data_IF_319855049905
#
_entry.id   IF_319855049905
#
_cell.length_a   1.000
_cell.length_b   1.000
_cell.length_c   1.000
_cell.angle_alpha   90.00
_cell.angle_beta   90.00
_cell.angle_gamma   90.00
#
_symmetry.space_group_name_H-M   'P 1'
#
loop_
_entity.id
_entity.type
_entity.pdbx_description
1 polymer ?
#
# COMPACT_ATOMS: atom_id res chain seq x y z
N UNK A 1 0.22 -8.58 5.05
CA UNK A 1 -0.62 -9.64 5.36
C UNK A 1 -0.99 -9.73 6.95
N UNK A 2 -1.98 -10.23 7.59
CA UNK A 2 -2.49 -10.74 8.88
C UNK A 2 -1.64 -11.87 9.74
N UNK A 3 -0.94 -12.12 10.34
CA UNK A 3 0.05 -12.93 11.23
C UNK A 3 -0.33 -14.34 10.57
N UNK A 4 -1.55 -14.64 10.95
CA UNK A 4 -2.62 -15.94 10.39
C UNK A 4 -2.04 -16.54 8.96
N UNK A 5 -1.56 -15.56 7.87
CA UNK A 5 -1.36 -15.76 6.36
C UNK A 5 -0.53 -16.37 6.25
N UNK A 6 0.82 -16.05 7.72
CA UNK A 6 2.19 -16.90 7.45
C UNK A 6 2.64 -17.88 8.15
N UNK A 7 1.29 -18.18 8.26
CA UNK A 7 1.33 -20.07 8.93
C UNK A 7 0.70 -20.90 7.57
N UNK A 8 1.08 -21.63 7.17
CA UNK A 8 0.62 -22.69 6.46
C UNK A 8 -0.77 -23.37 6.69
N UNK A 9 -1.46 -23.40 6.10
CA UNK A 9 -2.89 -24.19 6.24
C UNK A 9 -2.97 -25.47 5.73
N UNK A 10 -2.09 -25.99 5.34
CA UNK A 10 -1.65 -27.64 4.90
C UNK A 10 -1.26 -28.22 6.13
N UNK A 11 -1.95 -29.56 6.60
CA UNK A 11 -1.77 -30.13 7.66
C UNK A 11 -0.36 -30.24 7.91
N UNK A 12 0.52 -31.23 6.22
CA UNK A 12 1.49 -31.41 6.21
C UNK A 12 2.67 -30.70 6.42
N UNK A 13 2.71 -28.73 5.67
CA UNK A 13 3.47 -28.21 6.32
C UNK A 13 3.10 -27.80 7.19
N UNK A 14 2.08 -27.49 8.12
CA UNK A 14 2.07 -26.98 9.61
C UNK A 14 2.67 -28.19 10.60
N UNK A 15 2.73 -29.62 10.25
CA UNK A 15 3.50 -30.23 10.83
C UNK A 15 5.49 -30.35 10.60
N UNK A 16 5.70 -29.96 9.44
CA UNK A 16 6.89 -29.58 9.29
C UNK A 16 7.19 -28.63 9.81
N UNK A 17 6.47 -27.16 9.77
CA UNK A 17 6.93 -26.28 10.35
C UNK A 17 6.81 -26.22 12.04
N UNK A 18 5.91 -26.85 13.18
CA UNK A 18 5.90 -27.24 14.35
C UNK A 18 7.47 -27.95 14.51
N UNK A 19 7.42 -28.96 13.67
CA UNK A 19 9.02 -29.91 14.08
C UNK A 19 10.22 -29.08 13.72
N UNK A 20 10.21 -28.00 13.15
CA UNK A 20 11.29 -26.81 13.27
C UNK A 20 11.31 -26.02 13.71
N UNK A 21 10.07 -25.47 14.44
CA UNK A 21 10.08 -24.58 15.53
C UNK A 21 10.14 -25.33 17.11
N UNK A 22 10.18 -26.90 16.84
CA UNK A 22 10.46 -27.73 18.27
C UNK A 22 8.81 -27.38 19.41
N UNK A 23 7.85 -27.25 18.76
CA UNK A 23 6.61 -27.45 19.34
C UNK A 23 5.50 -28.80 18.75
N UNK A 24 4.62 -28.74 19.24
CA UNK A 24 3.59 -29.73 19.11
C UNK A 24 2.50 -28.98 17.98
N UNK A 25 2.07 -29.82 17.20
CA UNK A 25 1.43 -29.65 15.54
C UNK A 25 -0.03 -28.91 16.44
N UNK A 26 -0.56 -29.43 17.67
CA UNK A 26 -1.77 -29.27 18.10
C UNK A 26 -1.65 -27.63 18.54
N UNK A 27 -0.57 -27.63 18.96
CA UNK A 27 -0.05 -26.05 19.65
C UNK A 27 0.07 -25.13 18.38
N UNK A 28 0.48 -25.49 18.01
CA UNK A 28 0.95 -24.57 16.49
C UNK A 28 -0.48 -24.32 15.31
N UNK A 29 -1.59 -25.08 15.64
CA UNK A 29 -2.84 -25.51 15.13
C UNK A 29 -3.50 -24.22 16.10
N UNK A 30 -3.89 -24.72 17.53
CA UNK A 30 -4.37 -23.80 18.20
C UNK A 30 -3.52 -22.01 18.18
N UNK A 31 -2.37 -22.28 18.24
CA UNK A 31 -2.10 -20.57 18.01
C UNK A 31 -2.72 -20.03 16.24
N UNK A 32 -2.50 -20.88 15.92
CA UNK A 32 -3.07 -20.13 14.03
C UNK A 32 -4.39 -19.77 14.43
N UNK A 33 -5.08 -20.70 15.34
CA UNK A 33 -6.71 -20.88 15.32
C UNK A 33 -7.08 -19.06 16.13
N UNK A 34 -6.29 -18.83 16.97
CA UNK A 34 -6.14 -17.68 17.81
C UNK A 34 -5.62 -16.55 16.90
N UNK A 35 -5.16 -16.63 16.32
CA UNK A 35 -4.86 -15.39 15.71
C UNK A 35 -5.70 -14.87 13.61
N UNK A 36 -6.61 -15.48 13.56
CA UNK A 36 -7.66 -15.73 12.93
C UNK A 36 -8.47 -14.51 13.10
N UNK A 37 -8.61 -13.55 12.18
CA UNK A 37 -9.43 -12.53 12.87
C UNK A 37 -10.68 -12.56 11.15
N UNK A 38 -11.75 -11.55 12.33
CA UNK A 38 -13.29 -11.59 11.42
C UNK A 38 -13.38 -11.13 10.07
N UNK A 39 -12.47 -9.88 10.18
CA UNK A 39 -12.15 -9.13 9.40
C UNK A 39 -10.49 -8.73 9.13
N UNK A 40 -9.80 -9.77 8.18
CA UNK A 40 -8.43 -9.03 7.69
C UNK A 40 -8.00 -8.12 7.26
N UNK A 41 -9.18 -7.44 6.75
CA UNK A 41 -8.75 -6.33 5.73
C UNK A 41 -8.55 -5.03 6.74
N UNK A 42 -9.57 -5.12 7.44
CA UNK A 42 -9.51 -4.54 8.92
C UNK A 42 -9.12 -4.10 10.28
N UNK A 43 -8.42 -5.51 10.11
CA UNK A 43 -7.58 -6.17 11.38
C UNK A 43 -5.99 -5.46 11.89
N UNK A 44 -5.64 -6.55 12.17
CA UNK A 44 -4.07 -6.23 12.63
C UNK A 44 -3.14 -6.87 11.87
N UNK A 45 -3.01 -6.10 10.36
CA UNK A 45 -1.49 -6.41 9.52
C UNK A 45 -1.36 -4.54 9.36
N UNK A 46 -0.13 -4.09 8.22
CA UNK A 46 0.26 -3.33 8.02
C UNK A 46 0.74 -1.95 9.28
N UNK A 47 0.69 -0.90 9.02
CA UNK A 47 1.05 -0.12 10.79
C UNK A 47 0.43 -0.77 11.87
N UNK A 48 -0.27 -1.46 12.03
CA UNK A 48 -0.88 -1.75 13.23
C UNK A 48 0.01 -2.85 13.75
N UNK A 49 0.21 -3.80 12.65
CA UNK A 49 1.14 -4.86 13.22
C UNK A 49 3.00 -4.51 13.29
N UNK A 50 3.41 -3.37 12.64
CA UNK A 50 4.81 -2.90 13.01
C UNK A 50 4.65 -2.11 14.16
N UNK A 51 3.13 -1.51 14.86
CA UNK A 51 3.25 -0.81 16.23
C UNK A 51 3.32 -2.25 17.20
N UNK A 52 2.62 -3.20 17.09
CA UNK A 52 2.44 -3.80 17.82
C UNK A 52 3.90 -5.41 18.04
N UNK A 53 4.78 -5.25 16.88
CA UNK A 53 5.69 -6.11 16.68
C UNK A 53 6.56 -5.11 15.67
N UNK A 54 7.29 -4.57 16.92
CA UNK A 54 8.38 -3.11 15.92
C UNK A 54 9.37 -4.00 15.11
N UNK A 55 9.92 -5.24 15.76
CA UNK A 55 10.99 -6.15 15.02
C UNK A 55 10.64 -6.52 13.92
N UNK A 56 9.25 -6.51 13.36
CA UNK A 56 9.03 -6.88 12.02
C UNK A 56 9.58 -5.82 11.12
N UNK A 57 9.20 -4.63 11.83
CA UNK A 57 9.21 -3.15 10.90
C UNK A 57 10.81 -3.17 10.73
N UNK A 58 11.82 -3.29 11.64
CA UNK A 58 13.05 -3.21 11.36
C UNK A 58 13.68 -4.48 11.17
N UNK A 59 13.05 -5.81 10.53
CA UNK A 59 13.83 -6.90 10.16
C UNK A 59 13.79 -6.59 8.33
N UNK A 60 12.20 -5.88 8.60
CA UNK A 60 12.19 -6.09 6.79
C UNK A 60 12.67 -4.30 6.22
N UNK A 61 12.71 -3.19 7.08
CA UNK A 61 13.76 -2.05 6.76
C UNK A 61 14.97 -2.84 6.35
N UNK A 62 15.77 -3.11 7.79
CA UNK A 62 16.83 -3.81 7.64
C UNK A 62 17.33 -4.35 6.05
N UNK A 63 16.57 -5.03 5.79
CA UNK A 63 16.89 -5.78 4.81
C UNK A 63 16.66 -5.33 3.13
N UNK A 64 16.11 -4.41 3.25
CA UNK A 64 15.78 -3.29 2.41
C UNK A 64 16.94 -2.31 2.08
N UNK A 65 17.30 -2.09 3.40
CA UNK A 65 18.66 -0.90 3.80
C UNK A 65 19.74 -2.02 3.49
N UNK A 66 20.28 -2.35 3.88
CA UNK A 66 21.19 -3.57 3.89
C UNK A 66 22.22 -3.84 2.37
N UNK A 67 20.60 -4.70 1.78
CA UNK A 67 20.24 -4.78 0.08
C UNK A 67 20.71 -3.72 -0.96
N UNK A 68 20.16 -2.38 -0.69
CA UNK A 68 20.52 -1.43 -1.53
C UNK A 68 22.57 -0.57 -0.80
N UNK A 69 22.89 -0.78 0.28
CA UNK A 69 23.81 -0.35 0.35
C UNK A 69 25.24 -1.31 -0.37
N UNK A 70 24.56 -2.66 0.07
CA UNK A 70 25.41 -3.44 -0.69
C UNK A 70 25.56 -3.41 -2.12
N UNK A 71 24.61 -3.24 -3.08
CA UNK A 71 24.62 -2.77 -4.34
C UNK A 71 25.28 -1.33 -4.68
N UNK A 72 24.57 -0.28 -3.96
CA UNK A 72 25.84 0.92 -3.93
C UNK A 72 27.54 0.59 -3.44
N UNK A 73 27.86 -0.11 -2.83
CA UNK A 73 29.49 -0.85 -2.62
C UNK A 73 29.70 -1.06 -4.26
N UNK A 74 28.57 -1.96 -5.23
CA UNK A 74 28.92 -2.65 -6.15
C UNK A 74 28.96 -1.66 -7.20
N UNK A 75 28.41 -0.42 -7.29
CA UNK A 75 28.62 0.84 -7.70
C UNK A 75 27.15 1.02 -8.84
N UNK A 76 25.96 -0.04 -8.29
CA UNK A 76 24.79 -0.13 -8.63
C UNK A 76 24.61 1.27 -8.05
N UNK A 77 23.49 2.16 -8.85
CA UNK A 77 22.92 3.17 -8.36
C UNK A 77 21.50 2.60 -7.48
N UNK A 78 21.27 2.82 -6.42
CA UNK A 78 19.54 2.66 -5.36
C UNK A 78 19.22 3.46 -5.23
N UNK A 79 17.67 3.58 -5.14
CA UNK A 79 16.93 4.77 -4.63
C UNK A 79 15.52 3.53 -3.95
N UNK A 80 16.18 3.03 -2.79
CA UNK A 80 15.10 2.63 -2.07
C UNK A 80 13.87 3.47 -1.13
N UNK A 81 13.10 3.27 -1.51
CA UNK A 81 11.37 3.67 -1.09
C UNK A 81 10.45 3.04 -0.05
N UNK A 82 10.57 3.40 0.78
CA UNK A 82 10.09 2.45 1.66
C UNK A 82 8.67 2.83 2.08
N UNK A 83 7.37 2.14 1.84
CA UNK A 83 6.29 2.72 2.28
C UNK A 83 5.28 2.08 3.74
N UNK A 84 5.34 2.74 4.26
CA UNK A 84 4.36 2.22 5.53
C UNK A 84 2.65 2.17 5.41
N UNK A 85 2.60 1.09 5.16
CA UNK A 85 1.08 0.44 4.18
C UNK A 85 0.01 0.75 5.68
N UNK A 86 -1.22 0.96 5.26
CA UNK A 86 -2.18 1.25 6.07
C UNK A 86 -2.50 2.40 7.07
N UNK A 87 -1.72 3.22 7.00
CA UNK A 87 -1.57 4.29 7.37
C UNK A 87 -2.91 5.27 7.52
N UNK A 88 -3.47 5.54 8.62
CA UNK A 88 -4.73 6.18 8.89
C UNK A 88 -4.40 7.58 9.98
N UNK A 89 -2.90 8.06 10.87
CA UNK A 89 -2.73 8.67 11.15
C UNK A 89 -1.34 9.36 11.24
N UNK A 90 -1.10 10.34 11.61
CA UNK A 90 0.21 10.84 11.20
C UNK A 90 1.66 10.67 12.58
N UNK A 91 0.75 10.00 13.50
CA UNK A 91 1.43 9.15 14.91
C UNK A 91 1.84 7.98 14.29
N UNK A 92 1.20 7.29 14.22
CA UNK A 92 1.24 5.79 13.40
C UNK A 92 2.40 5.84 11.98
N UNK A 93 2.52 6.97 11.03
CA UNK A 93 3.07 7.36 10.77
C UNK A 93 4.75 7.45 10.82
N UNK A 94 4.58 8.40 11.91
CA UNK A 94 5.61 8.95 12.61
C UNK A 94 6.35 8.02 13.43
N UNK A 95 5.37 6.74 14.07
CA UNK A 95 5.78 5.68 14.86
C UNK A 95 6.89 4.86 13.65
N UNK A 96 6.41 4.01 12.87
CA UNK A 96 7.33 3.57 12.06
C UNK A 96 8.72 4.30 11.39
N UNK A 97 7.85 5.26 10.57
CA UNK A 97 9.20 6.26 9.96
C UNK A 97 10.33 6.28 11.05
N UNK A 98 10.22 6.54 12.32
CA UNK A 98 11.31 6.63 13.42
C UNK A 98 11.93 5.24 13.39
N UNK A 99 11.42 4.20 13.39
CA UNK A 99 11.74 2.51 13.22
C UNK A 99 12.75 2.67 12.09
N UNK A 100 12.99 2.99 10.88
CA UNK A 100 13.38 3.05 9.70
C UNK A 100 14.74 3.82 9.72
N UNK A 101 14.52 5.47 10.21
CA UNK A 101 15.46 5.93 10.27
C UNK A 101 16.62 5.47 11.60
N UNK A 102 16.00 4.68 12.45
CA UNK A 102 17.02 3.91 13.02
C UNK A 102 17.49 2.94 13.31
N UNK A 103 17.31 2.29 12.08
CA UNK A 103 17.78 1.29 10.97
C UNK A 103 18.69 1.78 10.28
N UNK A 104 18.46 2.97 9.46
CA UNK A 104 19.25 3.31 8.43
C UNK A 104 20.55 4.19 8.87
N UNK A 105 20.18 4.80 10.72
CA UNK A 105 21.39 5.25 11.00
C UNK A 105 22.71 4.06 11.50
N UNK A 106 22.39 2.58 11.68
CA UNK A 106 23.37 1.87 11.42
C UNK A 106 23.45 1.31 10.06
N UNK A 107 23.07 1.35 9.04
CA UNK A 107 23.36 1.11 8.23
C UNK A 107 24.45 1.91 7.02
N UNK A 108 25.90 1.22 7.31
CA UNK A 108 26.47 1.83 6.44
C UNK A 108 26.47 1.70 4.94
N UNK A 109 26.97 2.79 4.29
CA UNK A 109 27.28 3.07 2.42
C UNK A 109 25.95 3.02 1.69
N UNK A 110 24.99 3.83 2.67
CA UNK A 110 23.68 4.25 2.22
C UNK A 110 23.49 5.86 1.99
N UNK A 111 23.28 6.17 1.13
CA UNK A 111 23.30 7.65 0.71
C UNK A 111 21.87 8.28 0.45
N UNK A 112 21.18 7.52 0.44
CA UNK A 112 19.94 7.80 -0.49
C UNK A 112 18.86 7.20 -0.96
N UNK A 113 17.60 7.28 0.35
CA UNK A 113 16.29 6.54 0.34
C UNK A 113 15.29 7.41 0.67
N UNK A 114 14.12 7.21 0.71
CA UNK A 114 12.82 7.61 1.30
C UNK A 114 11.81 7.20 1.92
N UNK A 115 11.40 7.48 2.89
CA UNK A 115 10.18 6.75 3.62
C UNK A 115 8.97 7.67 3.28
N UNK A 116 7.59 7.02 2.90
CA UNK A 116 6.47 7.23 2.66
C UNK A 116 5.57 6.58 3.17
N UNK A 117 4.44 6.77 2.74
CA UNK A 117 2.93 5.97 3.51
C UNK A 117 2.36 5.73 2.34
N UNK A 118 1.28 4.58 2.54
CA UNK A 118 0.54 4.14 1.64
C UNK A 118 -0.76 5.07 1.95
N UNK A 119 -1.72 5.47 1.08
CA UNK A 119 -2.71 6.54 1.41
C UNK A 119 -4.08 5.36 1.14
N UNK A 120 -4.42 4.87 1.68
CA UNK A 120 -5.69 3.60 1.63
C UNK A 120 -6.55 3.73 2.35
N UNK A 121 -6.15 4.52 3.53
CA UNK A 121 -7.42 4.59 4.48
C UNK A 121 -7.85 5.88 4.13
N UNK A 122 -9.44 6.50 3.90
CA UNK A 122 -10.47 7.59 3.87
C UNK A 122 -9.95 8.47 4.87
N UNK A 123 -9.77 7.68 5.90
CA UNK A 123 -9.10 9.07 7.07
C UNK A 123 -7.66 9.94 6.92
N UNK A 124 -6.36 9.05 6.45
CA UNK A 124 -5.52 9.85 5.82
C UNK A 124 -5.40 10.96 4.85
N UNK A 125 -6.70 10.55 3.72
CA UNK A 125 -6.83 11.63 2.83
C UNK A 125 -7.45 12.75 3.79
N UNK A 126 -8.08 12.90 4.92
CA UNK A 126 -8.96 13.96 5.43
C UNK A 126 -7.45 14.69 6.12
N UNK A 127 -6.40 14.08 6.58
CA UNK A 127 -5.22 14.35 7.21
C UNK A 127 -3.65 14.79 6.86
N UNK A 128 -4.11 14.48 5.46
CA UNK A 128 -3.22 14.52 4.57
C UNK A 128 -1.85 15.11 4.61
N UNK A 129 -2.30 16.75 5.18
CA UNK A 129 -1.75 17.72 5.53
C UNK A 129 -0.42 17.66 6.80
N UNK A 130 -1.29 16.88 7.94
CA UNK A 130 -0.50 16.34 8.86
C UNK A 130 0.47 15.16 8.35
N UNK A 131 0.32 14.15 7.79
CA UNK A 131 1.13 12.93 7.21
C UNK A 131 2.36 13.75 6.47
N UNK A 132 2.48 14.77 5.72
CA UNK A 132 2.84 15.29 4.79
C UNK A 132 4.11 16.20 5.92
N UNK A 133 4.15 16.25 6.84
CA UNK A 133 4.75 17.18 7.66
C UNK A 133 6.30 16.35 7.76
N UNK A 134 5.97 15.21 7.71
CA UNK A 134 6.99 14.03 7.84
C UNK A 134 7.67 12.97 6.58
N UNK A 135 6.45 12.64 6.04
CA UNK A 135 6.38 11.38 4.85
C UNK A 135 7.19 12.33 3.82
N UNK A 136 8.15 11.66 2.73
CA UNK A 136 8.65 12.48 1.30
C UNK A 136 8.20 12.24 0.72
N UNK A 137 7.27 11.41 0.40
CA UNK A 137 5.77 10.68 -0.68
C UNK A 137 4.62 9.85 -0.09
N UNK A 138 3.59 10.10 -0.75
CA UNK A 138 2.62 9.38 -0.79
C UNK A 138 2.42 8.59 -2.41
N UNK A 139 1.70 7.17 -1.75
CA UNK A 139 1.27 6.45 -2.91
C UNK A 139 -0.01 6.14 -2.43
N UNK A 140 -1.06 5.83 -3.65
CA UNK A 140 -2.85 5.93 -2.96
C UNK A 140 -2.88 4.47 -3.47
N UNK A 141 -3.05 3.20 -2.81
CA UNK A 141 -3.24 2.49 -3.04
C UNK A 141 -4.95 1.74 -2.59
N UNK A 142 -5.08 2.17 -4.04
CA UNK A 142 -6.79 2.33 -4.12
C UNK A 142 -7.47 1.32 -4.36
N UNK A 143 -7.00 -0.15 -3.92
CA UNK A 143 -8.00 -1.42 -4.10
C UNK A 143 -7.96 -1.18 -2.20
N UNK A 144 -7.42 -0.97 -0.98
CA UNK A 144 -7.99 -0.58 -0.03
C UNK A 144 -8.96 0.91 0.26
N UNK A 145 -8.74 1.67 -0.40
CA UNK A 145 -9.42 2.76 -0.51
C UNK A 145 -10.54 2.40 -0.92
N UNK A 146 -10.75 1.92 -1.96
CA UNK A 146 -12.25 1.64 -2.66
C UNK A 146 -12.86 0.74 -1.61
N UNK A 147 -12.54 -0.34 -0.96
CA UNK A 147 -12.81 -1.11 0.13
C UNK A 147 -13.77 -0.33 1.27
N UNK A 148 -12.77 0.49 1.44
CA UNK A 148 -12.88 1.74 2.49
C UNK A 148 -14.16 2.70 2.80
N UNK A 149 -13.60 3.04 1.55
CA UNK A 149 -14.94 4.17 1.16
C UNK A 149 -16.23 3.52 0.69
N UNK A 150 -16.63 2.63 -0.14
CA UNK A 150 -17.66 1.55 0.06
C UNK A 150 -17.79 0.84 0.98
N UNK A 151 -17.43 0.61 1.52
CA UNK A 151 -17.91 -0.51 2.77
C UNK A 151 -17.96 -2.06 2.01
N UNK A 152 -17.32 -1.79 0.86
CA UNK A 152 -17.20 -2.96 0.31
C UNK A 152 -16.44 -3.94 0.32
N UNK A 153 -16.17 -5.48 0.47
CA UNK A 153 -15.07 -6.35 0.93
C UNK A 153 -14.82 -6.92 -0.35
N UNK A 154 -13.98 -6.73 -1.12
CA UNK A 154 -13.20 -7.10 -2.66
C UNK A 154 -13.54 -8.74 -3.08
N UNK A 155 -13.05 -9.55 -1.66
CA UNK A 155 -13.29 -11.02 -1.84
C UNK A 155 -14.77 -11.32 -2.14
N UNK A 156 -15.59 -10.30 -1.58
CA UNK A 156 -17.19 -11.06 -1.57
C UNK A 156 -18.05 -10.27 -2.30
N UNK A 157 -17.35 -9.16 -3.14
CA UNK A 157 -18.08 -8.60 -4.15
C UNK A 157 -18.92 -9.36 -5.14
N UNK A 158 -18.41 -10.38 -5.41
CA UNK A 158 -19.11 -11.62 -6.30
C UNK A 158 -20.28 -12.12 -6.19
N UNK A 159 -20.88 -11.88 -4.42
CA UNK A 159 -22.29 -12.18 -4.48
C UNK A 159 -23.69 -10.93 -4.67
N UNK A 160 -23.13 -9.93 -4.92
CA UNK A 160 -23.95 -8.78 -5.20
C UNK A 160 -23.39 -7.57 -6.42
N UNK A 161 -22.13 -7.53 -6.59
CA UNK A 161 -22.10 -6.54 -7.57
C UNK A 161 -22.41 -7.19 -9.21
N UNK A 162 -22.77 -8.20 -9.40
CA UNK A 162 -23.34 -8.23 -10.30
C UNK A 162 -25.01 -7.84 -10.55
N UNK A 163 -25.59 -8.02 -9.32
CA UNK A 163 -27.29 -7.56 -9.43
C UNK A 163 -27.07 -5.37 -9.65
N UNK A 164 -25.89 -4.75 -8.79
CA UNK A 164 -25.91 -3.70 -8.85
C UNK A 164 -25.82 -3.25 -10.18
N UNK A 165 -24.71 -3.95 -11.29
CA UNK A 165 -24.38 -3.35 -12.54
C UNK A 165 -26.13 -3.69 -13.20
N UNK A 166 -26.49 -5.03 -13.38
CA UNK A 166 -27.76 -5.31 -13.64
C UNK A 166 -28.71 -4.31 -13.85
N UNK A 167 -29.02 -3.48 -12.28
CA UNK A 167 -29.67 -2.49 -11.99
C UNK A 167 -29.13 -1.42 -12.25
N UNK A 168 -28.03 -1.28 -12.36
CA UNK A 168 -27.17 -0.12 -13.03
C UNK A 168 -27.63 0.87 -11.80
N UNK A 169 -27.01 0.16 -10.20
CA UNK A 169 -27.07 0.98 -9.69
C UNK A 169 -25.45 1.82 -9.35
N UNK A 170 -24.63 0.85 -9.97
CA UNK A 170 -23.04 1.56 -10.45
C UNK A 170 -22.89 1.32 -11.92
N UNK A 171 -22.52 2.25 -12.57
CA UNK A 171 -22.44 2.68 -13.81
C UNK A 171 -21.16 1.49 -14.18
N UNK A 172 -20.14 0.88 -13.37
CA UNK A 172 -18.87 -0.37 -13.46
C UNK A 172 -18.35 -0.60 -12.11
N UNK A 173 -17.99 -1.73 -12.39
CA UNK A 173 -17.22 -2.02 -11.17
C UNK A 173 -16.18 -1.63 -10.34
N UNK A 174 -16.64 -0.89 -9.13
CA UNK A 174 -15.69 0.12 -8.86
C UNK A 174 -14.17 -0.47 -8.86
N UNK A 175 -13.66 -1.66 -8.98
CA UNK A 175 -12.74 -2.11 -8.60
C UNK A 175 -11.52 -2.10 -9.70
N UNK A 176 -12.58 -2.17 -11.04
CA UNK A 176 -12.00 -2.26 -12.16
C UNK A 176 -11.34 -0.63 -12.96
N UNK A 177 -12.08 0.24 -12.66
CA UNK A 177 -11.93 1.87 -12.62
C UNK A 177 -12.12 2.56 -11.71
N UNK A 178 -11.50 3.73 -11.16
CA UNK A 178 -11.80 4.47 -9.76
C UNK A 178 -13.07 4.87 -10.23
N UNK A 179 -13.85 4.81 -8.90
CA UNK A 179 -15.07 5.53 -8.51
C UNK A 179 -14.98 7.35 -8.41
N UNK A 180 -16.16 8.10 -8.84
CA UNK A 180 -15.98 9.61 -8.48
C UNK A 180 -15.87 10.08 -6.94
N UNK A 181 -15.91 9.27 -5.82
CA UNK A 181 -16.51 9.51 -4.80
C UNK A 181 -14.59 9.00 -4.35
N UNK A 182 -14.13 8.04 -4.42
CA UNK A 182 -12.78 7.91 -4.56
C UNK A 182 -11.69 8.72 -5.06
N UNK A 183 -11.99 8.51 -6.38
CA UNK A 183 -11.19 9.77 -6.95
C UNK A 183 -11.50 11.67 -6.04
N UNK A 184 -12.28 11.86 -5.62
CA UNK A 184 -12.27 13.29 -4.70
C UNK A 184 -11.04 13.32 -3.50
N UNK A 185 -11.50 11.55 -2.75
CA UNK A 185 -10.80 11.36 -1.64
C UNK A 185 -8.85 11.29 -2.14
N UNK A 186 -9.04 10.97 -3.09
CA UNK A 186 -7.46 11.01 -3.93
C UNK A 186 -7.24 12.45 -4.37
N UNK A 187 -7.55 13.05 -4.58
CA UNK A 187 -7.71 14.45 -5.07
C UNK A 187 -7.43 14.82 -3.37
N UNK A 188 -8.24 15.41 -3.02
CA UNK A 188 -8.26 16.06 -1.61
C UNK A 188 -7.05 15.65 -0.99
N UNK A 189 -6.19 14.27 -0.97
CA UNK A 189 -5.22 14.30 0.03
C UNK A 189 -3.89 14.35 -0.82
N UNK A 190 -4.11 14.14 -1.99
CA UNK A 190 -2.89 15.44 -2.97
C UNK A 190 -3.13 16.38 -2.54
N UNK A 191 -4.01 17.64 -2.65
CA UNK A 191 -4.20 18.83 -2.30
C UNK A 191 -4.29 19.35 -1.24
N UNK A 192 -4.10 18.60 -0.49
CA UNK A 192 -3.93 18.80 1.29
C UNK A 192 -2.17 18.34 1.59
N UNK A 193 -1.77 16.72 0.88
CA UNK A 193 -0.48 17.30 1.19
C UNK A 193 0.42 18.03 0.70
N UNK A 194 -0.15 18.24 -0.31
CA UNK A 194 0.94 19.67 -1.26
C UNK A 194 0.79 20.83 -0.59
N UNK A 195 -0.37 21.20 -0.01
CA UNK A 195 -0.35 22.45 0.95
C UNK A 195 0.81 22.41 1.64
N UNK A 196 0.88 20.72 2.42
CA UNK A 196 2.45 21.04 3.39
C UNK A 196 3.57 20.88 2.71
N UNK A 197 3.82 20.13 1.81
CA UNK A 197 4.93 19.69 0.89
C UNK A 197 4.86 20.17 -0.52
N UNK A 198 5.01 20.97 -1.25
CA UNK A 198 4.79 22.05 -2.03
C UNK A 198 5.19 20.48 -3.52
N UNK A 199 6.26 20.46 -3.44
CA UNK A 199 6.95 19.08 -3.99
C UNK A 199 6.54 17.74 -3.73
N UNK A 200 5.81 17.52 -2.88
CA UNK A 200 5.40 16.21 -2.13
C UNK A 200 5.41 15.27 -3.16
N UNK A 201 6.11 14.14 -3.40
CA UNK A 201 6.05 12.78 -4.06
C UNK A 201 4.90 11.68 -4.30
N UNK A 202 4.03 12.30 -5.35
CA UNK A 202 2.29 11.25 -4.84
C UNK A 202 2.87 10.35 -6.31
N UNK A 203 1.75 8.83 -6.13
CA UNK A 203 1.88 8.26 -6.95
C UNK A 203 0.26 7.44 -6.73
N UNK A 204 -0.10 6.63 -7.36
CA UNK A 204 -0.85 5.42 -7.41
C UNK A 204 -0.57 4.02 -7.16
N UNK A 205 -0.38 3.18 -6.11
CA UNK A 205 -0.63 1.88 -7.50
C UNK A 205 -1.69 0.75 -6.72
N UNK A 206 -2.34 -0.26 -6.97
CA UNK A 206 -3.28 -1.58 -7.08
C UNK A 206 -3.38 -1.50 -8.57
N UNK A 207 -4.85 -1.89 -8.74
CA UNK A 207 -5.15 -2.50 -10.26
C UNK A 207 -5.27 -1.29 -10.93
N UNK A 208 -5.98 -0.15 -10.48
CA UNK A 208 -6.18 0.83 -11.18
C UNK A 208 -4.77 1.40 -11.79
N UNK A 209 -3.75 2.04 -11.01
CA UNK A 209 -2.59 2.34 -12.02
C UNK A 209 -2.75 1.87 -13.48
N UNK A 210 -3.11 0.39 -13.64
CA UNK A 210 -3.52 -0.22 -15.24
C UNK A 210 -4.50 0.38 -16.23
N UNK A 211 -5.28 0.29 -15.53
CA UNK A 211 -6.78 0.99 -16.31
C UNK A 211 -6.38 2.10 -16.98
N UNK A 212 -7.15 2.40 -18.12
CA UNK A 212 -6.70 3.93 -18.99
C UNK A 212 -7.53 4.94 -18.30
N UNK A 213 -9.09 4.98 -17.92
CA UNK A 213 -9.26 5.99 -17.03
C UNK A 213 -8.82 6.40 -15.99
N UNK A 214 -8.17 5.71 -15.08
CA UNK A 214 -7.99 5.74 -13.79
C UNK A 214 -6.68 5.68 -14.09
N UNK A 215 -5.41 6.03 -15.19
CA UNK A 215 -4.16 6.99 -15.59
C UNK A 215 -5.00 8.42 -16.14
N UNK A 216 -5.81 8.61 -16.63
CA UNK A 216 -5.84 9.97 -17.18
C UNK A 216 -6.65 10.49 -16.44
N UNK A 217 -6.88 10.13 -15.22
CA UNK A 217 -7.52 10.59 -13.70
C UNK A 217 -6.21 11.02 -13.01
N UNK A 218 -5.37 10.31 -12.93
CA UNK A 218 -4.00 9.95 -12.12
C UNK A 218 -2.70 11.90 -12.61
N UNK A 219 -3.14 11.60 -13.82
CA UNK A 219 -2.58 12.70 -15.27
C UNK A 219 -3.01 13.89 -14.47
N UNK A 220 -4.47 14.39 -14.71
CA UNK A 220 -5.11 15.41 -14.48
C UNK A 220 -5.24 15.83 -12.60
N UNK A 221 -5.20 15.37 -12.22
CA UNK A 221 -4.30 15.50 -10.41
C UNK A 221 -3.08 15.90 -10.27
N UNK A 222 -1.87 15.29 -11.32
CA UNK A 222 -0.96 15.74 -11.18
C UNK A 222 0.03 14.77 -10.56
N UNK A 223 -0.21 13.32 -10.22
CA UNK A 223 0.42 12.27 -9.73
C UNK A 223 1.46 12.71 -10.81
N UNK A 224 2.89 12.15 -9.64
CA UNK A 224 4.22 11.89 -10.72
C UNK A 224 4.52 10.58 -11.23
N UNK A 225 3.75 9.44 -10.79
CA UNK A 225 3.59 8.21 -11.35
C UNK A 225 2.71 7.31 -11.46
N UNK A 226 2.76 6.28 -11.93
CA UNK A 226 1.31 5.07 -11.62
C UNK A 226 2.54 3.68 -11.86
N UNK A 227 1.94 3.07 -10.74
CA UNK A 227 2.38 1.26 -10.66
C UNK A 227 1.36 0.45 -10.91
N UNK A 228 1.78 -0.93 -11.92
CA UNK A 228 1.13 -1.37 -12.14
C UNK A 228 1.74 -2.70 -12.90
N UNK A 229 1.06 -3.75 -12.85
CA UNK A 229 1.51 -4.81 -12.74
C UNK A 229 2.27 -5.09 -14.35
N UNK A 230 3.34 -5.73 -14.48
CA UNK A 230 4.38 -5.67 -15.58
C UNK A 230 3.50 -6.44 -16.97
N UNK A 231 2.21 -6.66 -17.19
CA UNK A 231 1.51 -7.01 -17.99
C UNK A 231 0.45 -5.66 -18.33
N UNK A 232 0.36 -4.75 -17.78
CA UNK A 232 -0.06 -3.09 -17.92
C UNK A 232 0.73 -2.33 -18.46
N UNK A 233 1.85 -2.37 -18.28
CA UNK A 233 2.92 -1.55 -18.48
C UNK A 233 2.90 -1.01 -19.86
N UNK A 234 2.06 -1.29 -20.84
CA UNK A 234 2.45 -0.74 -22.01
C UNK A 234 0.69 -0.21 -22.18
N UNK A 235 0.06 -0.58 -21.88
CA UNK A 235 -1.31 -0.03 -21.46
C UNK A 235 -1.48 1.62 -20.74
N UNK A 236 -0.35 0.93 -19.85
CA UNK A 236 -0.63 2.38 -19.07
C UNK A 236 0.05 3.42 -19.20
N UNK A 237 1.20 3.33 -20.11
CA UNK A 237 2.41 4.17 -21.02
C UNK A 237 1.86 4.74 -22.04
N UNK A 238 0.83 4.45 -22.79
CA UNK A 238 0.08 4.55 -23.97
C UNK A 238 -1.06 5.61 -23.77
N UNK A 239 -1.75 5.18 -22.46
CA UNK A 239 -2.67 5.91 -21.98
C UNK A 239 -2.40 7.26 -21.17
N UNK A 240 -1.03 7.22 -20.68
CA UNK A 240 -0.80 8.73 -20.20
C UNK A 240 -0.11 9.50 -21.32
N UNK A 241 0.42 8.79 -22.48
CA UNK A 241 0.63 9.38 -23.89
C UNK A 241 -0.72 9.95 -24.12
N UNK A 242 -1.66 9.47 -23.86
CA UNK A 242 -3.12 10.09 -24.21
C UNK A 242 -3.17 11.52 -23.81
N UNK A 243 -3.67 10.68 -22.49
CA UNK A 243 -3.81 11.89 -21.44
C UNK A 243 -3.20 13.59 -21.96
N UNK A 244 -1.69 13.34 -22.24
CA UNK A 244 -1.30 14.41 -22.55
C UNK A 244 -1.49 15.28 -23.67
N UNK A 245 -1.83 14.32 -24.31
CA UNK A 245 -2.08 14.93 -26.06
C UNK A 245 -3.60 14.81 -25.62
N UNK A 246 -4.23 15.02 -25.11
CA UNK A 246 -5.65 15.07 -24.53
C UNK A 246 -5.74 16.76 -24.48
N UNK A 247 -4.90 16.86 -23.32
CA UNK A 247 -4.75 18.68 -22.76
C UNK A 247 -4.35 19.65 -24.03
N UNK A 248 -3.89 18.92 -24.76
CA UNK A 248 -3.57 20.05 -26.03
C UNK A 248 -4.54 20.69 -27.02
N UNK A 249 -5.16 19.86 -26.66
CA UNK A 249 -6.96 20.33 -28.25
C UNK A 249 -7.47 21.21 -26.85
#
# INVERSE_FOLDING_TARGET
PPLHEFIPHDAKRQKKLADSLGIDANELERRSDALKESNPMMGHRGVRLGITHPEITEMQARAILEAAAELTSENVKTFPEIMIPLTGMETEYNHQEKIVREVSARTEGLDNYMVGTMMEIPRASLVADRIAETAEFFSFGTNDLTQMTFGFSRDDTGGFMPAYLEQELLPEDPFASLDEGVCELVKMGIEKGRTTKPKLKVGICGEHGGEPKSVHFCHNVGMDYVSCSPFRVPIARLSAAQAVLNEKK
#
